data_IF_116320667886
#
_entry.id   IF_116320667886
#
_cell.length_a   1.000
_cell.length_b   1.000
_cell.length_c   1.000
_cell.angle_alpha   90.00
_cell.angle_beta   90.00
_cell.angle_gamma   90.00
#
_symmetry.space_group_name_H-M   'P 1'
#
loop_
_entity.id
_entity.type
_entity.pdbx_description
1 polymer ?
#
# COMPACT_ATOMS: atom_id res chain seq x y z
N UNK A 1 -44.39 32.99 -2.47
CA UNK A 1 -43.01 33.45 -2.31
C UNK A 1 -41.93 32.90 -1.43
N UNK A 2 -43.06 32.55 -0.27
CA UNK A 2 -42.00 31.80 1.19
C UNK A 2 -41.11 31.16 0.36
N UNK A 3 -41.86 29.93 0.01
CA UNK A 3 -41.01 28.52 -0.19
C UNK A 3 -39.65 28.50 -1.31
N UNK A 4 -39.76 29.33 -2.00
CA UNK A 4 -38.88 30.07 -2.67
C UNK A 4 -37.55 30.97 -2.13
N UNK A 5 -38.05 31.62 -0.98
CA UNK A 5 -36.86 32.64 0.08
C UNK A 5 -36.14 31.14 0.56
N UNK A 6 -36.98 30.19 1.16
CA UNK A 6 -36.79 28.55 2.37
C UNK A 6 -35.68 28.15 1.40
N UNK A 7 -36.08 27.99 0.59
CA UNK A 7 -35.06 26.81 -0.72
C UNK A 7 -34.20 27.85 -1.12
N UNK A 8 -33.89 29.07 -1.23
CA UNK A 8 -32.87 30.13 -1.54
C UNK A 8 -31.74 29.73 -0.81
N UNK A 9 -32.25 30.23 0.24
CA UNK A 9 -31.34 29.63 2.01
C UNK A 9 -30.67 28.62 2.15
N UNK A 10 -31.13 27.76 1.06
CA UNK A 10 -30.89 25.58 1.81
C UNK A 10 -29.59 25.78 0.83
N UNK A 11 -30.31 26.05 -0.58
CA UNK A 11 -29.22 26.11 -2.38
C UNK A 11 -27.83 26.62 -1.62
N UNK A 12 -27.94 28.08 -0.80
CA UNK A 12 -26.74 28.99 -0.41
C UNK A 12 -25.95 28.43 0.44
N UNK A 13 -26.57 27.36 1.70
CA UNK A 13 -26.01 26.95 2.45
C UNK A 13 -25.62 25.34 1.67
N UNK A 14 -26.41 25.03 1.06
CA UNK A 14 -25.49 23.50 -0.05
C UNK A 14 -24.38 24.22 -0.79
N UNK A 15 -24.16 25.31 -0.91
CA UNK A 15 -22.80 25.87 -1.99
C UNK A 15 -22.36 26.35 -1.05
N UNK A 16 -21.70 26.52 0.17
CA UNK A 16 -21.00 26.60 1.10
C UNK A 16 -19.89 25.57 1.11
N UNK A 17 -21.15 24.42 1.70
CA UNK A 17 -20.61 23.15 2.12
C UNK A 17 -19.76 22.58 0.94
N UNK A 18 -19.95 22.77 -0.25
CA UNK A 18 -19.68 22.72 -1.94
C UNK A 18 -18.23 23.21 -2.04
N UNK A 19 -17.95 24.99 -1.76
CA UNK A 19 -16.94 25.50 -1.50
C UNK A 19 -15.95 24.47 -0.35
N UNK A 20 -16.23 24.47 0.88
CA UNK A 20 -15.52 23.81 2.19
C UNK A 20 -14.95 22.51 1.77
N UNK A 21 -15.80 22.01 0.93
CA UNK A 21 -15.18 20.10 0.55
C UNK A 21 -14.26 20.70 -0.63
N UNK A 22 -14.36 21.16 -1.80
CA UNK A 22 -13.55 21.72 -2.75
C UNK A 22 -12.46 22.48 -2.46
N UNK A 23 -12.44 23.04 -1.10
CA UNK A 23 -11.20 23.67 -0.04
C UNK A 23 -10.58 22.94 0.40
N UNK A 24 -10.81 21.90 0.72
CA UNK A 24 -10.46 20.69 1.48
C UNK A 24 -9.52 19.60 0.70
N UNK A 25 -10.35 19.34 -0.01
CA UNK A 25 -9.81 18.49 -1.21
C UNK A 25 -8.61 18.93 -1.91
N UNK A 26 -8.67 20.33 -2.41
CA UNK A 26 -7.09 20.92 -2.77
C UNK A 26 -6.70 20.97 -1.81
N UNK A 27 -6.83 21.45 -0.96
CA UNK A 27 -5.68 21.14 0.59
C UNK A 27 -4.86 20.31 1.01
N UNK A 28 -5.65 19.20 1.07
CA UNK A 28 -5.34 18.06 1.11
C UNK A 28 -4.24 17.08 0.11
N UNK A 29 -5.14 17.28 -1.00
CA UNK A 29 -4.12 16.76 -2.13
C UNK A 29 -2.73 17.54 -2.06
N UNK A 30 -2.79 18.84 -1.83
CA UNK A 30 -1.44 19.62 -1.62
C UNK A 30 -0.35 19.07 -0.45
N UNK A 31 -1.39 18.68 0.47
CA UNK A 31 -0.65 18.44 1.41
C UNK A 31 -0.29 16.80 1.61
N UNK A 32 -0.69 16.01 0.98
CA UNK A 32 -0.43 14.23 0.84
C UNK A 32 1.52 14.53 0.42
N UNK A 33 1.70 15.33 0.24
CA UNK A 33 3.16 15.29 -0.30
C UNK A 33 4.18 14.98 1.11
N UNK A 34 3.35 14.50 1.85
CA UNK A 34 4.85 13.84 2.90
C UNK A 34 4.90 12.56 3.22
N UNK A 35 4.64 11.72 1.99
CA UNK A 35 5.73 10.38 2.03
C UNK A 35 7.22 11.13 1.88
N UNK A 36 8.02 10.75 3.00
CA UNK A 36 9.04 11.10 2.52
C UNK A 36 10.32 10.62 1.35
N UNK A 37 10.61 11.31 0.84
CA UNK A 37 11.40 11.41 -0.58
C UNK A 37 11.99 9.58 -0.68
N UNK A 38 12.15 9.08 0.60
CA UNK A 38 13.37 8.11 0.64
C UNK A 38 12.23 7.11 0.82
N UNK A 39 10.70 6.94 0.77
CA UNK A 39 9.79 6.20 1.28
C UNK A 39 10.28 4.64 0.20
N UNK A 40 10.34 5.02 -1.05
CA UNK A 40 10.91 4.11 -1.96
C UNK A 40 11.75 3.50 -1.74
N UNK A 41 12.71 3.38 -1.44
CA UNK A 41 14.12 3.01 -0.77
C UNK A 41 13.62 1.64 0.31
N UNK A 42 12.66 1.72 0.98
CA UNK A 42 12.68 0.78 2.15
C UNK A 42 11.37 -0.27 2.22
N UNK A 43 10.24 0.72 1.19
CA UNK A 43 9.30 0.08 0.38
C UNK A 43 9.24 -0.70 -0.91
N UNK A 44 10.45 -0.63 -0.87
CA UNK A 44 11.05 -1.90 -2.20
C UNK A 44 11.16 -3.04 -2.19
N UNK A 45 11.01 -3.20 -0.83
CA UNK A 45 11.06 -4.90 -0.26
C UNK A 45 9.55 -5.45 -0.55
N UNK A 46 8.44 -4.05 -0.43
CA UNK A 46 6.94 -4.19 -0.27
C UNK A 46 6.67 -4.20 -1.70
N UNK A 47 6.86 -5.23 -2.55
CA UNK A 47 6.76 -5.10 -4.51
C UNK A 47 5.27 -6.01 -3.79
N UNK A 48 4.37 -5.79 -4.27
CA UNK A 48 3.14 -6.85 -4.71
C UNK A 48 3.05 -7.95 -5.45
N UNK A 49 4.09 -8.18 -5.49
CA UNK A 49 4.54 -9.50 -6.21
C UNK A 49 5.82 -10.19 -5.95
N UNK A 50 5.84 -11.34 -5.47
CA UNK A 50 6.95 -12.04 -5.08
C UNK A 50 8.09 -11.92 -6.24
N UNK A 51 9.32 -11.77 -5.92
CA UNK A 51 10.00 -11.77 -6.92
C UNK A 51 10.93 -13.48 -7.44
N UNK A 52 10.31 -13.87 -7.83
CA UNK A 52 10.08 -15.27 -8.51
C UNK A 52 11.65 -16.15 -8.71
N UNK A 53 12.24 -14.89 -9.58
CA UNK A 53 13.70 -14.86 -10.14
C UNK A 53 14.77 -15.03 -8.93
N UNK A 54 14.64 -14.01 -8.10
CA UNK A 54 15.54 -13.51 -6.85
C UNK A 54 14.72 -14.97 -5.84
N UNK A 55 14.18 -15.24 -5.50
CA UNK A 55 13.79 -16.74 -4.65
C UNK A 55 14.74 -17.94 -5.65
N UNK A 56 14.15 -18.27 -6.59
CA UNK A 56 14.58 -19.24 -7.27
C UNK A 56 16.27 -19.42 -7.17
N UNK A 57 17.16 -18.14 -7.38
CA UNK A 57 18.81 -17.67 -7.20
C UNK A 57 19.03 -17.73 -5.80
N UNK A 58 18.28 -17.59 -4.82
CA UNK A 58 18.26 -18.35 -3.65
C UNK A 58 18.73 -19.54 -3.03
N UNK A 59 17.33 -20.06 -3.50
CA UNK A 59 17.20 -21.23 -3.56
C UNK A 59 18.37 -22.02 -3.49
N UNK A 60 18.77 -21.69 -5.76
CA UNK A 60 19.74 -22.38 -5.97
C UNK A 60 20.88 -22.44 -5.17
N UNK A 61 21.43 -21.70 -4.47
CA UNK A 61 22.85 -21.06 -3.71
C UNK A 61 22.21 -21.76 -2.68
N UNK A 62 21.45 -21.87 -1.58
CA UNK A 62 20.87 -22.64 -0.59
C UNK A 62 21.56 -23.94 -0.82
N UNK A 63 20.59 -24.63 -1.83
CA UNK A 63 20.97 -25.86 -2.25
C UNK A 63 22.25 -26.43 -2.16
N UNK A 64 22.84 -25.05 -3.03
CA UNK A 64 24.83 -25.62 -3.18
C UNK A 64 25.62 -25.36 -2.12
N UNK A 65 25.03 -24.35 -0.54
CA UNK A 65 25.75 -24.39 -0.06
C UNK A 65 25.12 -25.15 1.52
N UNK A 66 24.41 -25.63 1.47
CA UNK A 66 24.30 -26.65 2.79
C UNK A 66 24.90 -28.10 2.16
N UNK A 67 25.41 -28.17 3.12
CA UNK A 67 26.23 -29.74 3.18
C UNK A 67 25.29 -30.90 3.27
N UNK A 68 23.99 -30.55 3.90
CA UNK A 68 22.80 -31.47 3.90
C UNK A 68 21.41 -30.72 3.23
N UNK A 69 20.88 -31.47 2.54
CA UNK A 69 19.95 -31.41 1.46
C UNK A 69 18.71 -31.12 2.62
N UNK A 70 17.41 -30.23 2.44
CA UNK A 70 16.60 -30.66 3.51
C UNK A 70 15.79 -31.86 3.31
N UNK A 71 15.69 -32.56 1.96
CA UNK A 71 14.76 -33.72 1.52
C UNK A 71 15.64 -35.22 2.62
N UNK A 72 17.37 -35.11 2.90
CA UNK A 72 18.35 -36.25 3.39
C UNK A 72 18.01 -35.51 4.77
N UNK A 73 18.10 -34.43 5.27
CA UNK A 73 17.60 -34.14 6.39
C UNK A 73 16.38 -34.82 6.85
N UNK A 74 15.13 -34.75 6.08
CA UNK A 74 14.22 -35.29 6.74
C UNK A 74 14.08 -36.75 6.69
N UNK A 75 14.71 -37.66 5.76
CA UNK A 75 14.59 -39.09 5.59
C UNK A 75 15.50 -39.43 7.17
N UNK A 76 16.53 -38.76 7.61
CA UNK A 76 17.04 -38.85 8.93
C UNK A 76 16.35 -38.69 9.94
N UNK A 77 15.18 -37.88 9.84
CA UNK A 77 14.27 -37.85 11.01
C UNK A 77 13.22 -38.92 11.22
N UNK A 78 13.16 -39.64 10.11
CA UNK A 78 11.96 -40.61 9.65
C UNK A 78 12.22 -42.12 9.48
N UNK A 79 12.97 -42.55 10.47
CA UNK A 79 12.98 -44.35 10.56
C UNK A 79 12.38 -44.31 12.56
N UNK A 80 11.40 -44.72 12.31
CA UNK A 80 10.86 -45.67 13.44
C UNK A 80 10.15 -46.69 12.44
#
# INVERSE_FOLDING_TARGET
>A
MELVKKSLVALVLLFVVCLVCVGLSIYFNSSAVNVNPNANSYIKQLRNQFDLEELQKITERTTDSFPVQPEEFFSLVGED
#
